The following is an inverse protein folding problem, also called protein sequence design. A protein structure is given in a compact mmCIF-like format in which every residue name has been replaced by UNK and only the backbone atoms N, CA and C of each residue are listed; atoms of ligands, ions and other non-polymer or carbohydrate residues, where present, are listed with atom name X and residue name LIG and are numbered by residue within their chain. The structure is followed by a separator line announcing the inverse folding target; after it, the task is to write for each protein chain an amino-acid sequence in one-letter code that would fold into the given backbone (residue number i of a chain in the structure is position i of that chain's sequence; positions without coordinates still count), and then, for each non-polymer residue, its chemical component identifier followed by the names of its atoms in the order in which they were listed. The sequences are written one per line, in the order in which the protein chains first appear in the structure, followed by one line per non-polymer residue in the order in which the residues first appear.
data_IF_708160859914
#
_entry.id   IF_708160859914
#
_cell.length_a   1.000
_cell.length_b   1.000
_cell.length_c   1.000
_cell.angle_alpha   90.00
_cell.angle_beta   90.00
_cell.angle_gamma   90.00
#
_symmetry.space_group_name_H-M   'P 1'
#
loop_
_entity.id
_entity.type
_entity.pdbx_description
1 polymer ?
#
# COMPACT_ATOMS: atom_id res chain seq x y z
N UNK A 1 -41.53 -4.48 -10.63
CA UNK A 1 -40.60 -6.10 -10.17
C UNK A 1 -40.50 -7.35 -10.04
N UNK A 2 -40.06 -7.33 -11.30
CA UNK A 2 -39.63 -8.84 -11.93
C UNK A 2 -38.62 -9.42 -10.68
N UNK A 3 -39.38 -10.61 -9.68
CA UNK A 3 -38.79 -11.53 -9.15
C UNK A 3 -38.25 -12.33 -9.93
N UNK A 4 -36.61 -12.25 -10.09
CA UNK A 4 -35.91 -13.03 -10.47
C UNK A 4 -36.29 -14.76 -9.43
N UNK A 5 -36.47 -15.52 -10.79
CA UNK A 5 -36.69 -17.16 -10.02
C UNK A 5 -35.35 -17.66 -9.36
N UNK A 6 -35.72 -18.48 -8.67
CA UNK A 6 -33.80 -19.01 -7.99
C UNK A 6 -33.12 -19.70 -8.96
N UNK A 7 -32.08 -19.69 -8.84
CA UNK A 7 -30.52 -20.40 -10.04
C UNK A 7 -30.89 -21.45 -10.04
N UNK A 8 -30.86 -22.11 -11.15
CA UNK A 8 -31.42 -23.52 -12.13
C UNK A 8 -30.17 -24.07 -11.64
N UNK A 9 -30.33 -25.06 -10.75
CA UNK A 9 -28.96 -25.96 -10.46
C UNK A 9 -28.96 -26.89 -11.55
N UNK A 10 -28.30 -27.06 -12.60
CA UNK A 10 -27.29 -27.86 -13.40
C UNK A 10 -26.36 -29.13 -12.84
N UNK A 11 -26.57 -30.14 -13.16
CA UNK A 11 -26.04 -30.91 -12.20
C UNK A 11 -25.05 -32.11 -12.96
N UNK A 12 -24.26 -31.26 -13.69
CA UNK A 12 -23.24 -31.41 -15.00
C UNK A 12 -22.38 -30.47 -15.48
N UNK A 13 -21.63 -30.16 -15.10
CA UNK A 13 -20.20 -29.38 -14.98
C UNK A 13 -19.69 -29.03 -16.53
N UNK A 14 -20.91 -28.60 -17.89
CA UNK A 14 -20.62 -28.27 -18.86
C UNK A 14 -19.42 -27.16 -18.89
N UNK A 15 -18.42 -27.05 -19.61
CA UNK A 15 -17.15 -26.57 -19.60
C UNK A 15 -17.34 -25.04 -20.33
N UNK A 16 -18.18 -24.71 -20.68
CA UNK A 16 -19.02 -23.45 -21.00
C UNK A 16 -19.53 -22.68 -19.93
N UNK A 17 -20.46 -23.28 -19.13
CA UNK A 17 -20.60 -22.83 -18.08
C UNK A 17 -19.75 -22.80 -16.57
N UNK A 18 -19.05 -24.03 -16.37
CA UNK A 18 -17.79 -23.41 -15.39
C UNK A 18 -16.53 -22.46 -16.13
N UNK A 19 -16.40 -22.64 -17.25
CA UNK A 19 -15.61 -20.64 -17.29
C UNK A 19 -16.48 -19.81 -17.21
N UNK A 20 -18.13 -19.47 -17.35
CA UNK A 20 -18.84 -18.44 -17.45
C UNK A 20 -18.26 -18.29 -16.05
N UNK A 21 -18.46 -19.23 -14.58
CA UNK A 21 -19.15 -19.17 -13.42
C UNK A 21 -17.31 -18.69 -12.52
N UNK A 22 -16.56 -19.42 -13.48
CA UNK A 22 -15.24 -18.99 -12.75
C UNK A 22 -14.67 -17.63 -13.16
N UNK A 23 -15.47 -17.13 -14.60
CA UNK A 23 -15.11 -16.13 -14.91
C UNK A 23 -15.28 -15.00 -13.94
N UNK A 24 -16.36 -15.39 -13.11
CA UNK A 24 -16.74 -14.16 -12.13
C UNK A 24 -15.61 -13.62 -11.07
N UNK A 25 -14.64 -15.05 -11.00
CA UNK A 25 -12.96 -14.16 -9.84
C UNK A 25 -12.57 -13.15 -10.80
N UNK A 26 -12.78 -11.86 -10.49
CA UNK A 26 -11.46 -10.98 -10.63
C UNK A 26 -10.20 -11.61 -10.18
N UNK A 27 -9.39 -11.53 -10.86
CA UNK A 27 -8.17 -11.90 -10.66
C UNK A 27 -7.19 -10.45 -10.92
N UNK A 28 -6.01 -10.31 -10.34
CA UNK A 28 -4.83 -9.72 -10.79
C UNK A 28 -4.14 -10.86 -12.09
N UNK A 29 -3.34 -9.82 -13.25
CA UNK A 29 -2.86 -10.13 -14.25
C UNK A 29 -0.85 -10.15 -13.88
N UNK A 30 -0.64 -11.84 -13.77
CA UNK A 30 0.68 -11.99 -13.55
C UNK A 30 1.80 -12.53 -14.94
N UNK A 31 2.91 -12.29 -14.72
CA UNK A 31 3.53 -13.13 -16.18
C UNK A 31 4.90 -14.08 -14.97
N UNK A 32 4.37 -15.02 -15.76
CA UNK A 32 5.30 -15.82 -14.79
C UNK A 32 6.75 -16.02 -15.65
N UNK A 33 7.93 -15.89 -15.33
CA UNK A 33 9.07 -15.36 -16.27
C UNK A 33 10.31 -16.64 -15.45
N UNK A 34 11.00 -17.40 -16.24
CA UNK A 34 12.18 -18.24 -15.78
C UNK A 34 12.92 -18.20 -16.91
N UNK A 35 14.23 -19.00 -16.24
CA UNK A 35 15.49 -19.17 -16.76
C UNK A 35 15.45 -20.74 -17.25
N UNK A 36 15.71 -21.99 -18.39
CA UNK A 36 16.37 -22.84 -18.37
C UNK A 36 17.27 -22.80 -19.24
N UNK A 37 18.89 -23.71 -18.99
CA UNK A 37 19.27 -24.01 -20.62
C UNK A 37 19.86 -22.66 -21.12
N UNK A 38 19.61 -21.63 -20.11
CA UNK A 38 20.04 -20.03 -20.64
C UNK A 38 18.76 -19.27 -21.92
N UNK A 39 17.61 -20.24 -21.82
CA UNK A 39 16.89 -19.76 -22.74
C UNK A 39 15.46 -19.31 -21.60
N UNK A 40 15.33 -17.73 -22.12
CA UNK A 40 14.02 -17.03 -20.81
C UNK A 40 12.78 -17.72 -21.73
N UNK A 41 11.53 -18.15 -20.70
CA UNK A 41 10.59 -18.51 -21.01
C UNK A 41 9.91 -17.87 -19.75
N UNK A 42 8.49 -17.56 -20.69
CA UNK A 42 7.33 -16.55 -20.02
C UNK A 42 5.72 -16.82 -20.58
N UNK A 43 5.07 -16.95 -19.30
CA UNK A 43 3.87 -16.81 -19.36
C UNK A 43 2.57 -16.06 -18.88
N UNK A 44 1.85 -15.84 -19.64
CA UNK A 44 0.81 -14.64 -18.43
C UNK A 44 -0.05 -15.91 -17.59
N UNK A 45 -0.05 -15.74 -16.60
CA UNK A 45 -0.76 -16.39 -15.69
C UNK A 45 -1.84 -15.47 -14.27
N UNK A 46 -3.04 -15.97 -14.46
CA UNK A 46 -4.29 -15.78 -13.26
C UNK A 46 -3.96 -16.27 -12.48
N UNK A 47 -3.83 -17.18 -12.65
CA UNK A 47 -4.00 -18.35 -11.30
C UNK A 47 -2.68 -18.68 -10.06
N UNK A 48 -2.54 -17.40 -9.49
CA UNK A 48 -1.35 -17.04 -8.23
C UNK A 48 -2.20 -16.98 -7.37
N UNK A 49 -1.86 -17.29 -6.17
CA UNK A 49 -2.17 -16.91 -5.00
C UNK A 49 -1.09 -17.00 -3.86
N UNK A 50 -1.47 -16.28 -2.44
CA UNK A 50 -0.61 -16.39 -1.14
C UNK A 50 -0.97 -17.74 -0.91
N UNK A 51 -0.03 -18.19 -0.49
CA UNK A 51 -0.42 -19.64 0.68
C UNK A 51 0.21 -19.87 2.08
N UNK A 52 1.22 -19.12 2.24
CA UNK A 52 1.79 -18.96 4.09
C UNK A 52 2.65 -17.71 3.88
N UNK A 53 2.38 -17.03 5.20
CA UNK A 53 3.12 -15.78 5.53
C UNK A 53 4.30 -16.34 5.98
N UNK A 54 4.58 -17.76 6.91
CA UNK A 54 5.57 -17.93 7.51
C UNK A 54 5.93 -19.82 7.43
N UNK A 55 6.93 -20.10 6.61
CA UNK A 55 7.72 -18.84 5.81
C UNK A 55 6.87 -18.62 4.54
N UNK A 56 7.26 -17.13 3.77
CA UNK A 56 6.30 -16.81 2.88
C UNK A 56 6.11 -17.47 1.70
N UNK A 57 5.17 -18.07 1.42
CA UNK A 57 4.78 -19.25 0.00
C UNK A 57 3.93 -18.72 -0.62
N UNK A 58 4.03 -18.77 -1.86
CA UNK A 58 3.19 -18.60 -3.13
C UNK A 58 2.22 -20.09 -4.08
N UNK A 59 1.44 -19.87 -4.47
CA UNK A 59 0.98 -21.25 -4.95
C UNK A 59 1.14 -20.85 -6.63
N UNK A 60 1.13 -21.46 -7.64
CA UNK A 60 1.06 -20.94 -8.65
C UNK A 60 0.68 -22.07 -9.68
N UNK A 61 -0.50 -21.82 -10.79
CA UNK A 61 -0.77 -23.10 -11.91
C UNK A 61 -0.59 -23.01 -13.28
N UNK A 62 0.43 -23.49 -13.54
CA UNK A 62 0.33 -23.49 -14.95
C UNK A 62 0.49 -25.19 -16.11
N UNK A 63 -0.51 -24.51 -16.92
CA UNK A 63 -0.91 -25.72 -17.85
C UNK A 63 0.19 -26.53 -18.36
N UNK A 64 0.59 -27.82 -18.33
CA UNK A 64 1.32 -28.89 -18.19
C UNK A 64 2.13 -28.85 -20.04
N UNK A 65 1.21 -27.93 -20.84
CA UNK A 65 1.63 -27.68 -22.30
C UNK A 65 2.49 -27.04 -22.45
N UNK A 66 2.79 -26.11 -21.13
CA UNK A 66 3.50 -24.40 -21.49
C UNK A 66 4.76 -25.11 -21.48
N UNK A 67 5.91 -24.65 -22.43
CA UNK A 67 7.38 -24.58 -22.25
C UNK A 67 7.40 -23.96 -20.89
N UNK A 68 6.91 -22.91 -20.45
CA UNK A 68 6.99 -22.59 -19.38
C UNK A 68 6.98 -23.37 -18.07
N UNK A 69 5.75 -24.33 -18.02
CA UNK A 69 5.81 -25.30 -16.67
C UNK A 69 7.14 -25.77 -16.88
N UNK A 70 7.71 -26.75 -17.98
CA UNK A 70 8.73 -28.11 -18.33
C UNK A 70 9.97 -27.03 -17.69
N UNK A 71 10.36 -25.57 -17.91
CA UNK A 71 11.35 -24.96 -17.66
C UNK A 71 11.66 -24.25 -16.45
N UNK A 72 10.19 -24.02 -15.43
CA UNK A 72 10.02 -23.76 -14.33
C UNK A 72 10.38 -25.15 -13.33
N UNK A 73 9.81 -26.41 -13.86
CA UNK A 73 9.92 -27.74 -13.09
C UNK A 73 10.96 -28.10 -13.32
N UNK A 74 12.02 -28.06 -14.42
CA UNK A 74 13.64 -28.18 -14.49
C UNK A 74 14.60 -27.13 -13.65
N UNK A 75 14.01 -25.85 -13.91
CA UNK A 75 14.72 -24.65 -12.74
C UNK A 75 14.86 -24.85 -11.46
N UNK A 76 13.70 -25.04 -11.52
CA UNK A 76 13.47 -24.94 -9.59
C UNK A 76 12.93 -23.03 -9.40
N UNK A 77 13.23 -22.80 -10.04
CA UNK A 77 12.75 -21.14 -10.12
C UNK A 77 12.07 -20.35 -11.05
N UNK A 78 11.48 -18.86 -10.73
CA UNK A 78 10.95 -18.39 -11.43
C UNK A 78 10.53 -16.98 -10.83
N UNK A 79 10.06 -16.04 -11.27
CA UNK A 79 9.62 -14.84 -10.95
C UNK A 79 8.10 -14.45 -11.88
N UNK A 80 7.48 -13.92 -10.37
CA UNK A 80 6.22 -13.98 -10.82
C UNK A 80 5.74 -11.75 -10.59
N UNK A 81 5.57 -11.72 -11.93
CA UNK A 81 5.99 -10.26 -12.16
C UNK A 81 4.20 -9.85 -12.22
N UNK A 82 3.91 -8.59 -11.22
CA UNK A 82 2.51 -8.33 -11.15
C UNK A 82 2.97 -6.93 -12.15
N UNK A 83 1.62 -7.25 -13.64
CA UNK A 83 1.71 -6.27 -14.21
C UNK A 83 0.75 -4.55 -13.75
N UNK A 84 1.12 -3.60 -13.85
CA UNK A 84 0.11 -2.61 -13.59
C UNK A 84 -0.72 -2.37 -15.02
N UNK A 85 -1.89 -1.13 -14.33
CA UNK A 85 -2.93 -1.34 -15.28
C UNK A 85 -2.66 -0.65 -16.59
N UNK A 86 -1.69 -0.46 -16.88
CA UNK A 86 -1.11 -0.06 -18.38
C UNK A 86 -0.61 -0.91 -19.17
N UNK A 87 -0.26 -2.29 -18.40
CA UNK A 87 0.36 -3.21 -19.13
C UNK A 87 -0.36 -4.55 -19.92
N UNK A 88 -1.65 -3.69 -20.31
CA UNK A 88 -2.38 -4.84 -20.81
C UNK A 88 -1.66 -5.75 -22.25
N UNK A 89 -1.02 -4.57 -23.39
CA UNK A 89 -0.31 -5.29 -24.35
C UNK A 89 0.50 -6.53 -23.44
N UNK A 90 1.40 -5.84 -22.99
CA UNK A 90 2.19 -7.06 -22.04
C UNK A 90 2.03 -8.35 -22.14
N UNK A 91 0.34 -8.01 -20.91
CA UNK A 91 0.01 -9.14 -21.00
C UNK A 91 -0.60 -10.45 -21.85
N UNK A 92 -1.20 -9.82 -23.47
CA UNK A 92 -1.65 -10.02 -24.15
C UNK A 92 -0.20 -11.04 -24.77
N UNK A 93 1.08 -10.24 -24.98
CA UNK A 93 2.14 -10.61 -25.54
C UNK A 93 2.78 -12.32 -25.07
N UNK A 94 2.91 -12.28 -23.59
CA UNK A 94 3.25 -13.66 -22.64
C UNK A 94 1.98 -14.21 -22.89
N UNK A 95 0.50 -13.97 -23.09
CA UNK A 95 -0.55 -15.00 -23.47
C UNK A 95 -0.53 -15.48 -24.80
N UNK A 96 0.01 -15.30 -25.76
CA UNK A 96 0.08 -16.05 -27.35
C UNK A 96 1.32 -16.97 -27.17
N UNK A 97 1.21 -17.69 -28.10
CA UNK A 97 2.02 -18.98 -28.96
C UNK A 97 3.02 -18.16 -29.50
N UNK A 98 3.65 -17.19 -29.26
CA UNK A 98 5.07 -16.05 -29.93
C UNK A 98 6.23 -16.69 -29.64
N UNK A 99 7.12 -17.24 -30.37
CA UNK A 99 8.41 -17.66 -30.57
C UNK A 99 9.39 -16.88 -29.54
N UNK A 100 9.10 -15.43 -29.73
CA UNK A 100 10.11 -14.56 -28.90
C UNK A 100 9.18 -13.27 -27.89
N UNK A 101 8.50 -14.10 -26.92
CA UNK A 101 7.48 -12.70 -26.03
C UNK A 101 8.67 -12.08 -25.12
N UNK A 102 9.37 -12.22 -24.87
CA UNK A 102 10.63 -10.95 -24.25
C UNK A 102 11.07 -10.50 -25.45
N UNK A 103 10.29 -9.85 -26.63
CA UNK A 103 11.11 -8.83 -28.03
C UNK A 103 10.63 -7.78 -26.96
N UNK A 104 10.98 -6.62 -26.84
CA UNK A 104 11.18 -5.41 -26.85
C UNK A 104 10.51 -4.89 -24.91
N UNK A 105 11.25 -6.17 -24.15
CA UNK A 105 10.76 -6.17 -22.69
C UNK A 105 11.85 -5.44 -22.07
N UNK A 106 11.75 -4.76 -21.15
CA UNK A 106 13.09 -4.34 -20.29
C UNK A 106 12.57 -5.46 -19.41
N UNK A 107 14.30 -6.07 -19.23
CA UNK A 107 14.16 -7.07 -18.43
C UNK A 107 15.54 -6.51 -17.03
N UNK A 108 15.36 -6.64 -15.67
CA UNK A 108 16.05 -6.45 -15.10
C UNK A 108 16.63 -7.85 -14.49
N UNK A 109 17.73 -7.74 -13.55
CA UNK A 109 18.54 -8.84 -13.26
C UNK A 109 18.21 -9.11 -11.95
N UNK A 110 17.22 -10.63 -12.15
CA UNK A 110 17.13 -11.23 -10.73
C UNK A 110 17.73 -11.93 -9.71
N UNK A 111 17.66 -11.49 -8.17
CA UNK A 111 18.56 -12.58 -7.61
C UNK A 111 18.88 -13.91 -7.74
N UNK A 112 17.82 -14.75 -8.07
CA UNK A 112 17.61 -16.06 -8.35
C UNK A 112 17.91 -16.36 -10.02
N UNK A 113 18.59 -15.04 -10.94
CA UNK A 113 18.87 -15.26 -11.88
C UNK A 113 17.63 -15.77 -13.32
N UNK A 114 16.42 -15.43 -12.32
CA UNK A 114 15.26 -15.28 -13.60
C UNK A 114 15.10 -13.60 -14.44
N UNK A 115 14.12 -13.89 -15.56
CA UNK A 115 14.03 -12.37 -15.61
C UNK A 115 12.84 -11.94 -15.01
N UNK A 116 13.49 -10.76 -14.29
CA UNK A 116 11.87 -9.66 -14.28
C UNK A 116 12.12 -8.62 -15.14
N UNK A 117 10.74 -8.64 -15.29
CA UNK A 117 9.92 -7.39 -15.92
C UNK A 117 10.25 -6.06 -14.94
N UNK A 118 11.08 -5.05 -15.54
CA UNK A 118 11.96 -3.92 -14.61
C UNK A 118 10.90 -3.19 -14.77
N UNK A 119 9.38 -2.91 -15.35
CA UNK A 119 8.42 -2.17 -15.04
C UNK A 119 7.15 -2.56 -14.38
N UNK A 120 6.78 -3.61 -14.33
CA UNK A 120 6.14 -4.22 -13.47
C UNK A 120 5.67 -3.88 -11.89
N UNK A 121 4.07 -3.61 -11.71
CA UNK A 121 4.04 -3.01 -10.63
C UNK A 121 4.95 -3.84 -9.42
N UNK A 122 5.02 -5.16 -9.05
CA UNK A 122 6.01 -5.99 -8.32
C UNK A 122 6.03 -6.76 -8.88
N UNK A 123 7.19 -7.58 -8.20
CA UNK A 123 7.52 -8.56 -8.42
C UNK A 123 8.05 -9.40 -7.25
N UNK A 124 7.84 -10.73 -7.66
CA UNK A 124 8.28 -11.93 -6.38
C UNK A 124 9.42 -13.31 -7.44
N UNK A 125 10.64 -13.58 -6.47
CA UNK A 125 11.44 -14.09 -6.90
C UNK A 125 11.24 -15.59 -6.22
N UNK A 126 11.12 -16.59 -6.47
CA UNK A 126 10.39 -17.74 -6.01
C UNK A 126 11.17 -19.26 -6.10
N UNK A 127 11.37 -19.70 -5.46
CA UNK A 127 12.47 -21.20 -5.11
C UNK A 127 10.68 -22.17 -5.05
N UNK A 128 11.24 -23.24 -5.84
CA UNK A 128 9.55 -24.32 -5.78
C UNK A 128 10.34 -25.16 -4.73
N UNK A 129 9.14 -25.69 -3.89
CA UNK A 129 9.19 -26.34 -2.70
C UNK A 129 8.64 -27.66 -3.00
N UNK A 130 7.78 -27.69 -3.80
CA UNK A 130 6.56 -28.94 -4.19
C UNK A 130 6.06 -28.12 -5.09
N UNK A 131 6.03 -29.78 -6.12
CA UNK A 131 5.25 -29.39 -7.46
C UNK A 131 3.99 -30.74 -7.90
N UNK A 132 3.01 -30.33 -7.61
CA UNK A 132 1.58 -31.17 -8.04
C UNK A 132 1.31 -31.17 -9.47
N UNK A 133 0.84 -32.76 -9.81
CA UNK A 133 0.65 -32.76 -11.45
C UNK A 133 -1.16 -33.02 -11.13
N UNK A 134 -1.77 -31.91 -11.63
CA UNK A 134 -3.62 -32.55 -11.60
C UNK A 134 -4.39 -31.99 -12.16
N UNK A 135 -4.63 -33.04 -13.20
CA UNK A 135 -5.36 -32.96 -14.62
C UNK A 135 -4.37 -32.19 -15.73
N UNK A 136 -4.87 -30.94 -16.05
CA UNK A 136 -4.02 -30.03 -17.05
C UNK A 136 -2.81 -29.45 -16.68
N UNK A 137 -2.97 -29.35 -15.73
CA UNK A 137 -2.22 -28.13 -14.93
C UNK A 137 -0.92 -28.46 -14.15
N UNK A 138 0.24 -28.13 -13.58
CA UNK A 138 0.99 -28.38 -12.59
C UNK A 138 1.02 -27.31 -11.36
N UNK A 139 0.59 -27.46 -10.33
CA UNK A 139 0.32 -26.82 -8.84
C UNK A 139 1.98 -26.57 -8.76
N UNK A 140 2.18 -25.08 -8.77
CA UNK A 140 3.93 -25.33 -8.08
C UNK A 140 3.39 -24.37 -6.24
N UNK A 141 4.23 -25.04 -5.59
CA UNK A 141 3.93 -24.56 -4.24
C UNK A 141 5.51 -23.78 -3.87
N UNK A 142 5.94 -22.72 -4.16
CA UNK A 142 6.89 -22.02 -4.28
C UNK A 142 7.34 -21.07 -3.03
N UNK A 143 8.21 -20.81 -2.20
CA UNK A 143 8.71 -20.12 -1.11
C UNK A 143 9.41 -18.74 -1.51
N UNK A 144 9.00 -17.47 -1.46
CA UNK A 144 9.30 -16.35 -1.70
C UNK A 144 11.01 -15.91 -1.19
N UNK A 145 11.33 -15.97 -2.15
CA UNK A 145 13.04 -15.27 -1.81
C UNK A 145 13.39 -14.09 -1.73
N UNK A 146 12.84 -13.24 -2.86
CA UNK A 146 12.57 -11.67 -2.73
C UNK A 146 11.75 -10.97 -3.58
N UNK A 147 10.99 -10.13 -2.83
CA UNK A 147 9.90 -9.40 -2.98
C UNK A 147 10.05 -7.99 -3.33
N UNK A 148 9.67 -7.01 -4.06
CA UNK A 148 9.67 -5.83 -4.29
C UNK A 148 8.26 -5.16 -4.85
N UNK A 149 7.50 -4.25 -4.52
CA UNK A 149 7.19 -3.51 -4.95
C UNK A 149 6.81 -1.71 -5.13
N UNK A 150 6.36 -1.35 -6.41
CA UNK A 150 6.04 -0.09 -7.05
C UNK A 150 4.93 0.51 -6.59
N UNK A 151 4.80 2.05 -6.73
CA UNK A 151 3.30 2.51 -6.64
C UNK A 151 2.70 2.17 -8.24
N UNK A 152 1.24 2.27 -7.49
CA UNK A 152 0.65 2.36 -9.00
C UNK A 152 -0.81 1.28 -8.90
N UNK A 153 -1.73 1.16 -9.83
CA UNK A 153 -2.88 0.03 -10.06
C UNK A 153 -2.68 -1.04 -10.65
N UNK A 154 -3.01 -2.00 -10.16
CA UNK A 154 -2.96 -3.48 -10.97
C UNK A 154 -3.68 -3.53 -11.93
N UNK A 155 -3.18 -4.24 -12.97
CA UNK A 155 -4.03 -4.90 -14.33
C UNK A 155 -4.79 -6.18 -13.29
N UNK A 156 -6.25 -5.91 -13.86
CA UNK A 156 -7.30 -6.61 -13.52
C UNK A 156 -7.63 -7.37 -14.38
N UNK A 157 -8.27 -9.16 -14.49
CA UNK A 157 -8.50 -9.98 -15.43
C UNK A 157 -10.10 -10.42 -14.91
N UNK A 158 -11.45 -10.18 -15.96
CA UNK A 158 -12.62 -10.38 -15.38
C UNK A 158 -13.31 -10.68 -16.85
N UNK A 159 -13.73 -11.91 -16.63
CA UNK A 159 -14.83 -12.69 -17.64
C UNK A 159 -13.78 -12.36 -18.89
N UNK A 160 -12.56 -12.53 -19.16
CA UNK A 160 -12.17 -13.16 -20.75
C UNK A 160 -11.69 -11.71 -21.12
N UNK A 161 -11.34 -10.56 -20.32
CA UNK A 161 -10.94 -9.39 -20.33
C UNK A 161 -10.19 -8.73 -19.43
N UNK A 162 -9.24 -8.06 -19.97
CA UNK A 162 -8.34 -6.87 -19.28
C UNK A 162 -8.86 -5.80 -18.58
N UNK A 163 -8.66 -5.84 -17.08
CA UNK A 163 -9.92 -4.07 -17.41
C UNK A 163 -8.59 -3.30 -15.79
N UNK A 164 -9.16 -2.25 -15.48
CA UNK A 164 -8.70 -1.54 -14.34
C UNK A 164 -9.50 -1.87 -13.42
N UNK A 165 -8.95 -1.81 -12.46
CA UNK A 165 -9.55 -1.35 -10.96
C UNK A 165 -10.27 0.00 -10.86
N UNK A 166 -11.17 0.16 -11.44
CA UNK A 166 -11.82 1.65 -11.55
C UNK A 166 -11.81 2.09 -10.11
N UNK A 167 -11.27 3.05 -9.85
CA UNK A 167 -11.43 4.01 -9.14
C UNK A 167 -13.13 3.67 -8.00
N UNK A 168 -13.43 2.98 -7.21
CA UNK A 168 -14.77 3.09 -6.75
C UNK A 168 -15.81 4.73 -6.65
N UNK A 169 -16.97 4.33 -6.61
CA UNK A 169 -17.24 5.66 -6.32
C UNK A 169 -17.20 6.15 -5.07
N UNK A 170 -16.67 5.29 -4.17
CA UNK A 170 -16.41 5.65 -2.96
C UNK A 170 -15.12 6.24 -2.72
N UNK A 171 -14.11 5.89 -3.31
CA UNK A 171 -13.13 5.88 -3.13
C UNK A 171 -12.71 7.65 -3.69
N UNK A 172 -13.65 7.76 -5.05
CA UNK A 172 -13.94 9.15 -5.64
C UNK A 172 -14.07 9.86 -4.83
N UNK A 173 -15.53 9.93 -4.20
CA UNK A 173 -16.25 10.38 -3.30
C UNK A 173 -15.47 11.22 -1.84
N UNK A 174 -14.84 9.80 -1.46
CA UNK A 174 -13.80 9.72 -0.17
C UNK A 174 -12.90 11.00 -0.52
N UNK A 175 -11.89 10.75 -2.02
CA UNK A 175 -11.33 11.63 -2.23
C UNK A 175 -11.52 13.17 -2.42
N UNK A 176 -12.75 13.87 -2.91
CA UNK A 176 -13.30 14.95 -4.02
C UNK A 176 -13.69 15.35 -2.13
N UNK A 177 -14.16 14.40 -0.80
CA UNK A 177 -14.76 15.63 0.13
C UNK A 177 -13.53 15.57 1.42
N UNK A 178 -12.66 15.24 1.10
CA UNK A 178 -11.34 15.23 2.01
C UNK A 178 -10.10 16.58 0.92
N UNK A 179 -10.56 16.77 -0.15
CA UNK A 179 -9.77 17.70 -0.66
C UNK A 179 -10.45 18.77 -0.33
N UNK A 180 -11.65 19.01 -0.30
CA UNK A 180 -12.55 20.25 0.14
C UNK A 180 -12.97 20.38 1.79
N UNK A 181 -12.08 19.28 2.39
CA UNK A 181 -11.71 19.84 3.95
C UNK A 181 -10.43 20.41 4.27
N UNK A 182 -9.33 19.42 3.06
CA UNK A 182 -7.80 20.03 3.33
C UNK A 182 -7.72 21.59 2.70
N UNK A 183 -8.27 21.89 1.51
CA UNK A 183 -8.13 22.99 0.91
C UNK A 183 -9.50 24.10 1.34
N UNK A 184 -9.84 23.60 2.91
CA UNK A 184 -11.18 24.89 3.00
C UNK A 184 -11.89 25.42 2.36
N UNK A 185 -12.29 24.47 1.46
CA UNK A 185 -13.73 25.01 0.61
C UNK A 185 -15.05 24.75 1.34
N UNK A 186 -14.75 23.88 2.40
CA UNK A 186 -15.46 23.59 3.86
C UNK A 186 -15.13 25.05 4.61
N UNK A 187 -15.88 25.74 5.60
CA UNK A 187 -15.52 26.34 6.27
C UNK A 187 -15.57 25.69 7.24
N UNK A 188 -14.65 26.15 8.76
CA UNK A 188 -14.91 25.57 10.16
C UNK A 188 -15.70 26.00 10.59
N UNK A 189 -16.69 24.66 11.31
CA UNK A 189 -17.61 24.89 11.81
C UNK A 189 -19.18 25.33 10.96
N UNK A 190 -19.23 24.79 9.93
CA UNK A 190 -20.22 24.45 8.70
C UNK A 190 -19.98 23.24 9.36
N UNK A 191 -21.54 22.89 8.70
CA UNK A 191 -22.09 21.47 9.09
C UNK A 191 -22.29 20.74 7.72
N UNK A 192 -21.39 19.70 7.74
CA UNK A 192 -21.79 18.87 6.68
C UNK A 192 -22.53 17.52 6.98
N UNK A 193 -23.87 17.81 5.63
CA UNK A 193 -24.67 16.97 5.94
C UNK A 193 -24.19 15.65 4.56
N UNK A 194 -25.12 14.10 5.20
CA UNK A 194 -25.21 12.92 3.51
C UNK A 194 -25.92 13.66 2.95
N UNK A 195 -27.13 14.54 2.97
CA UNK A 195 -28.04 14.74 1.80
C UNK A 195 -27.06 15.77 1.22
N UNK A 196 -26.78 17.22 1.92
CA UNK A 196 -25.90 18.22 1.17
C UNK A 196 -24.94 17.62 0.03
N UNK A 197 -23.97 16.83 0.86
CA UNK A 197 -23.18 16.99 -0.30
C UNK A 197 -23.63 15.58 -1.33
N UNK A 198 -24.46 14.94 -0.91
CA UNK A 198 -24.95 14.07 -2.10
C UNK A 198 -25.32 14.71 -3.08
N UNK A 199 -26.18 15.75 -2.98
CA UNK A 199 -26.70 16.78 -3.78
C UNK A 199 -25.87 17.45 -4.48
N UNK A 200 -24.51 17.53 -3.66
CA UNK A 200 -23.62 18.60 -4.27
C UNK A 200 -22.40 17.93 -5.10
N UNK A 201 -22.17 16.69 -5.08
CA UNK A 201 -21.69 15.64 -5.84
C UNK A 201 -22.55 15.17 -6.87
N UNK A 202 -23.87 15.45 -7.16
CA UNK A 202 -24.50 14.29 -7.86
C UNK A 202 -24.57 12.85 -7.84
N UNK A 203 -24.00 12.49 -6.44
CA UNK A 203 -23.90 10.88 -6.04
C UNK A 203 -25.35 10.66 -5.11
N UNK A 204 -25.16 9.42 -5.34
CA UNK A 204 -25.59 8.33 -4.64
C UNK A 204 -25.64 8.98 -2.23
N UNK A 205 -26.71 8.80 -1.63
CA UNK A 205 -26.33 9.03 0.03
C UNK A 205 -24.96 7.88 0.72
N UNK A 206 -25.39 6.54 -0.11
CA UNK A 206 -24.26 5.92 0.56
C UNK A 206 -23.04 5.61 0.62
N UNK A 207 -22.47 6.37 -0.42
CA UNK A 207 -20.80 6.92 -1.04
C UNK A 207 -20.77 7.47 -0.17
N UNK A 208 -21.32 8.99 0.21
CA UNK A 208 -20.99 9.85 1.08
C UNK A 208 -21.44 9.31 2.54
N UNK A 209 -22.33 8.84 3.12
CA UNK A 209 -22.13 8.28 4.14
C UNK A 209 -20.93 7.63 4.71
N UNK A 210 -20.29 6.67 3.57
CA UNK A 210 -19.41 5.79 3.84
C UNK A 210 -17.73 6.94 4.39
N UNK A 211 -18.00 7.97 3.12
CA UNK A 211 -16.86 8.69 3.17
C UNK A 211 -16.58 9.42 4.16
N UNK A 212 -17.80 9.85 4.51
CA UNK A 212 -17.89 10.92 5.94
C UNK A 212 -17.21 9.71 7.28
N UNK A 213 -18.31 8.66 7.30
CA UNK A 213 -17.49 7.96 8.57
C UNK A 213 -15.85 7.80 8.38
N UNK A 214 -15.48 7.59 7.15
CA UNK A 214 -13.82 7.30 6.78
C UNK A 214 -12.96 8.76 7.26
N UNK A 215 -13.39 9.41 7.06
CA UNK A 215 -13.01 10.89 7.27
C UNK A 215 -12.90 11.12 8.63
N UNK A 216 -14.35 11.27 9.55
CA UNK A 216 -14.25 11.01 10.62
C UNK A 216 -13.21 9.63 11.47
N UNK A 217 -13.50 8.91 11.01
CA UNK A 217 -12.23 7.86 11.54
C UNK A 217 -11.13 7.99 11.34
N UNK A 218 -10.54 8.91 10.54
CA UNK A 218 -9.23 9.68 10.04
C UNK A 218 -8.95 10.94 10.59
N UNK A 219 -9.50 11.58 11.82
CA UNK A 219 -9.88 12.46 12.11
C UNK A 219 -9.84 13.70 12.11
N UNK A 220 -10.24 13.82 10.77
CA UNK A 220 -10.48 14.89 9.55
C UNK A 220 -11.93 15.74 10.40
N UNK A 221 -12.75 14.96 10.88
CA UNK A 221 -14.37 15.16 11.02
C UNK A 221 -14.79 14.98 12.42
N UNK A 222 -15.45 15.35 12.73
CA UNK A 222 -16.59 15.08 14.31
C UNK A 222 -17.88 14.94 13.87
N UNK A 223 -18.46 14.33 14.58
CA UNK A 223 -19.52 14.32 14.25
C UNK A 223 -20.55 14.49 15.56
N UNK A 224 -21.33 15.83 14.85
CA UNK A 224 -22.73 16.75 15.71
C UNK A 224 -23.58 16.58 15.43
N UNK A 225 -25.06 17.17 16.63
CA UNK A 225 -26.09 16.89 16.24
C UNK A 225 -26.74 17.28 14.83
N UNK A 226 -26.23 18.13 14.03
CA UNK A 226 -26.33 18.66 12.53
C UNK A 226 -26.01 18.28 11.48
N UNK A 227 -24.96 16.91 11.61
CA UNK A 227 -24.23 16.37 10.94
C UNK A 227 -22.78 16.10 11.40
N UNK A 228 -22.11 16.12 10.11
CA UNK A 228 -20.20 16.58 10.21
C UNK A 228 -19.37 18.18 10.14
N UNK A 229 -18.59 18.40 11.24
CA UNK A 229 -17.58 19.50 10.94
C UNK A 229 -16.61 19.06 10.89
N UNK A 230 -15.38 19.92 10.31
CA UNK A 230 -14.38 19.85 10.09
C UNK A 230 -13.55 19.64 11.51
N UNK A 231 -12.70 19.10 11.95
CA UNK A 231 -11.97 18.85 13.17
C UNK A 231 -10.81 19.94 13.82
N UNK A 232 -11.26 21.33 13.64
CA UNK A 232 -10.41 22.02 14.44
C UNK A 232 -8.80 21.76 14.61
N UNK A 233 -7.70 22.00 13.79
CA UNK A 233 -6.23 22.44 13.88
C UNK A 233 -5.50 23.40 14.43
N UNK A 234 -5.43 23.76 15.63
CA UNK A 234 -4.57 24.85 16.25
C UNK A 234 -3.15 24.85 16.53
N UNK A 235 -2.24 25.57 16.70
CA UNK A 235 -0.66 25.50 16.87
C UNK A 235 -0.97 24.60 18.10
N UNK A 236 -1.95 25.03 19.09
CA UNK A 236 -2.08 23.95 20.43
C UNK A 236 -2.34 22.94 20.57
N UNK A 237 -3.14 22.78 19.73
CA UNK A 237 -3.54 21.02 19.93
C UNK A 237 -2.57 20.28 19.27
N UNK A 238 -1.72 21.01 17.94
CA UNK A 238 -1.43 20.42 16.99
C UNK A 238 0.01 19.83 17.90
N UNK A 239 0.65 20.91 18.76
CA UNK A 239 1.86 20.58 19.92
C UNK A 239 1.42 19.77 20.81
N UNK A 240 0.69 20.01 21.27
CA UNK A 240 0.24 18.60 22.38
C UNK A 240 -0.15 17.14 21.78
N UNK A 241 -0.56 17.20 20.20
CA UNK A 241 -0.32 16.15 19.43
C UNK A 241 1.23 15.75 19.17
N UNK A 242 2.27 16.27 18.40
CA UNK A 242 3.33 16.25 18.90
C UNK A 242 4.24 15.54 20.23
N UNK A 243 3.73 16.04 21.21
CA UNK A 243 4.63 16.46 22.43
C UNK A 243 4.18 14.86 23.21
N UNK A 244 2.75 14.63 22.70
CA UNK A 244 2.40 13.06 23.39
C UNK A 244 2.85 11.56 22.30
N UNK A 245 3.19 12.18 21.33
CA UNK A 245 3.90 11.08 20.19
C UNK A 245 5.29 11.21 20.96
N UNK A 246 6.33 12.34 20.95
CA UNK A 246 7.63 12.23 21.04
C UNK A 246 7.39 11.35 22.67
N UNK A 247 6.70 11.47 23.86
CA UNK A 247 6.61 11.12 25.12
C UNK A 247 6.26 9.28 24.83
N UNK A 248 5.18 8.91 24.21
CA UNK A 248 5.29 7.88 24.05
C UNK A 248 6.35 7.17 23.34
N UNK A 249 6.97 7.32 22.19
CA UNK A 249 8.36 7.07 21.17
C UNK A 249 9.45 7.12 22.16
N UNK A 250 9.65 7.85 23.26
CA UNK A 250 10.85 7.78 23.84
C UNK A 250 10.73 7.26 24.95
N UNK A 251 9.57 6.88 25.38
CA UNK A 251 9.69 5.65 26.60
C UNK A 251 9.33 4.17 25.84
N UNK A 252 9.17 4.42 24.98
CA UNK A 252 9.33 2.73 24.00
C UNK A 252 10.74 2.75 23.65
N UNK A 253 11.66 3.59 23.06
CA UNK A 253 13.17 3.69 23.23
C UNK A 253 13.68 3.53 24.15
N UNK A 254 13.39 3.79 25.27
CA UNK A 254 14.06 3.53 26.66
C UNK A 254 13.95 2.13 27.36
N UNK A 255 12.96 1.61 26.97
CA UNK A 255 12.19 0.57 27.04
C UNK A 255 13.22 -0.61 26.66
N UNK A 256 12.51 -0.96 25.07
CA UNK A 256 13.17 -1.69 23.89
C UNK A 256 14.78 -0.98 23.82
N UNK A 257 15.05 0.11 23.25
CA UNK A 257 16.12 0.41 22.69
C UNK A 257 17.62 -0.56 22.58
N UNK A 258 17.99 -0.83 23.94
CA UNK A 258 19.22 -1.35 24.28
C UNK A 258 18.82 -3.28 23.92
N UNK A 259 17.97 -3.80 23.05
CA UNK A 259 17.57 -4.98 23.08
C UNK A 259 16.89 -5.46 22.13
N UNK A 260 16.87 -4.81 20.97
CA UNK A 260 16.18 -4.78 19.19
C UNK A 260 16.34 -5.97 19.01
N UNK A 261 15.50 -7.04 18.27
CA UNK A 261 16.09 -8.33 17.76
C UNK A 261 16.33 -7.64 15.97
N UNK A 262 17.33 -8.79 15.37
CA UNK A 262 17.61 -8.21 14.51
C UNK A 262 16.46 -7.48 13.02
N UNK A 263 15.19 -8.46 13.59
CA UNK A 263 14.11 -8.47 12.00
C UNK A 263 13.35 -7.40 12.28
N UNK A 264 13.62 -6.80 13.89
CA UNK A 264 12.86 -5.42 14.42
C UNK A 264 13.39 -4.37 14.01
N UNK A 265 14.72 -4.08 13.89
CA UNK A 265 15.78 -3.43 13.63
C UNK A 265 15.72 -3.61 12.08
N UNK A 266 15.42 -4.81 11.35
CA UNK A 266 15.34 -4.74 9.57
C UNK A 266 14.07 -3.81 9.21
N UNK A 267 12.44 -4.10 9.96
CA UNK A 267 11.42 -3.57 9.73
C UNK A 267 11.52 -2.12 9.76
N UNK A 268 11.96 -1.61 10.69
CA UNK A 268 11.96 -0.16 11.28
C UNK A 268 13.11 0.23 10.02
N UNK A 269 13.87 -0.33 10.20
CA UNK A 269 15.13 0.29 8.40
C UNK A 269 13.96 0.43 7.35
N UNK A 270 12.86 -0.52 6.89
CA UNK A 270 12.24 -0.31 5.62
C UNK A 270 11.63 1.09 5.99
N UNK A 271 10.96 0.85 6.94
CA UNK A 271 9.62 1.89 7.13
C UNK A 271 10.53 3.53 7.14
N UNK A 272 11.48 4.16 8.32
CA UNK A 272 12.36 4.63 7.61
C UNK A 272 12.96 4.75 5.98
N UNK A 273 13.47 4.02 5.34
CA UNK A 273 13.69 4.58 4.16
C UNK A 273 12.55 4.69 3.78
N UNK A 274 11.44 3.95 3.75
CA UNK A 274 10.27 4.53 2.82
C UNK A 274 9.78 5.86 2.96
N UNK A 275 9.88 6.24 3.86
CA UNK A 275 10.14 8.31 4.13
C UNK A 275 10.75 8.86 2.80
N UNK A 276 12.16 8.24 2.76
CA UNK A 276 13.47 9.25 1.82
C UNK A 276 12.36 9.67 0.69
N UNK A 277 11.55 8.90 -0.82
CA UNK A 277 11.27 9.21 -1.68
C UNK A 277 10.26 10.86 -1.43
N UNK A 278 9.39 10.71 -1.02
CA UNK A 278 8.83 11.66 -0.24
C UNK A 278 9.03 13.26 -0.48
N UNK A 279 10.67 13.75 0.02
CA UNK A 279 11.08 14.74 -0.06
C UNK A 279 12.41 14.71 -0.63
N UNK A 280 12.95 15.67 -1.17
CA UNK A 280 13.98 15.74 -2.26
C UNK A 280 13.70 17.61 -2.48
N UNK A 281 15.51 17.94 -2.15
CA UNK A 281 15.74 19.19 -2.61
C UNK A 281 15.08 20.53 -1.62
N UNK A 282 14.66 19.79 -0.08
CA UNK A 282 13.68 20.74 0.45
C UNK A 282 12.47 21.02 0.25
N UNK A 283 12.07 20.25 -0.90
CA UNK A 283 10.51 20.33 -0.87
C UNK A 283 10.00 18.85 -0.45
N UNK A 284 8.38 18.77 -0.97
CA UNK A 284 7.64 17.50 -1.23
C UNK A 284 7.70 17.22 -2.29
N UNK A 285 7.86 15.95 -2.41
CA UNK A 285 7.52 15.50 -3.92
C UNK A 285 5.75 14.95 -4.17
N UNK A 286 5.50 14.28 -2.95
CA UNK A 286 3.89 14.24 -2.53
C UNK A 286 3.95 14.84 -0.83
N UNK A 287 2.96 15.04 -0.45
CA UNK A 287 2.61 15.35 0.73
C UNK A 287 1.45 14.23 1.37
N UNK A 288 0.60 14.05 0.68
CA UNK A 288 0.06 12.55 1.27
C UNK A 288 0.52 11.68 1.48
N UNK A 289 1.74 11.32 0.46
CA UNK A 289 2.64 9.91 0.47
C UNK A 289 3.57 10.31 1.36
N UNK A 290 3.81 11.56 1.73
CA UNK A 290 4.82 11.31 3.09
C UNK A 290 4.23 11.66 4.26
N UNK A 291 3.31 11.66 4.42
CA UNK A 291 2.61 11.82 5.74
C UNK A 291 2.38 10.63 6.46
N UNK A 292 1.59 9.56 4.92
CA UNK A 292 1.39 7.78 5.56
C UNK A 292 2.75 7.57 5.53
N UNK A 293 3.86 7.28 4.78
CA UNK A 293 5.20 6.73 4.95
C UNK A 293 5.75 7.52 6.65
N UNK A 294 5.72 8.79 6.95
CA UNK A 294 5.70 9.32 8.22
C UNK A 294 5.14 8.65 9.33
N UNK A 295 3.34 8.63 9.07
CA UNK A 295 2.99 7.77 10.52
C UNK A 295 3.37 6.36 10.32
N UNK A 296 3.83 5.94 9.04
CA UNK A 296 4.09 4.16 9.49
C UNK A 296 5.04 4.15 10.14
N UNK A 297 6.90 4.61 9.93
CA UNK A 297 7.85 4.79 10.70
C UNK A 297 7.62 4.91 12.28
N UNK A 298 7.20 6.22 12.15
CA UNK A 298 6.32 6.42 13.71
C UNK A 298 5.89 4.98 14.96
N UNK A 299 4.35 4.96 14.07
CA UNK A 299 3.87 3.56 14.64
C UNK A 299 4.61 2.11 14.85
N UNK A 300 5.68 2.27 13.80
CA UNK A 300 6.87 1.07 13.59
C UNK A 300 7.69 1.22 14.98
N UNK A 301 8.28 2.52 15.59
CA UNK A 301 8.52 2.95 16.65
C UNK A 301 7.69 2.17 17.54
N UNK A 302 6.63 2.64 17.96
CA UNK A 302 5.88 2.43 18.78
C UNK A 302 5.75 0.96 18.76
N UNK A 303 5.42 0.04 17.69
CA UNK A 303 4.82 -0.94 17.92
C UNK A 303 6.52 -2.31 18.15
N UNK A 304 7.42 -1.46 18.69
CA UNK A 304 8.75 -2.23 19.20
C UNK A 304 8.01 -2.59 20.55
N UNK A 305 7.06 -2.02 20.95
CA UNK A 305 6.94 -2.35 22.90
C UNK A 305 5.92 -3.77 22.53
N UNK A 306 5.46 -4.03 21.33
CA UNK A 306 4.39 -4.99 21.25
C UNK A 306 2.89 -5.19 22.24
N UNK A 307 2.52 -3.58 22.41
CA UNK A 307 1.63 -3.20 23.13
C UNK A 307 0.88 -2.99 22.55
N UNK A 308 -0.41 -3.67 21.95
CA UNK A 308 -1.74 -3.14 21.00
C UNK A 308 -2.25 -2.10 21.69
N UNK A 309 -2.58 -1.59 23.24
CA UNK A 309 -3.01 -0.92 23.64
C UNK A 309 -2.14 0.98 23.88
N UNK A 310 -0.75 0.16 23.78
CA UNK A 310 -0.02 1.62 23.72
C UNK A 310 -0.16 2.13 22.19
N UNK A 311 -0.37 0.92 21.00
CA UNK A 311 -0.31 1.71 19.66
C UNK A 311 -1.69 1.91 19.50
N UNK A 312 -2.77 1.34 19.91
CA UNK A 312 -4.39 2.26 19.64
C UNK A 312 -4.31 3.64 20.63
N UNK A 313 -3.55 3.66 21.36
CA UNK A 313 -3.50 5.30 22.09
C UNK A 313 -2.68 5.88 21.26
N UNK A 314 -1.28 5.78 20.79
CA UNK A 314 -0.93 6.81 19.99
C UNK A 314 -2.12 6.71 18.53
N UNK A 315 -2.15 5.68 18.26
CA UNK A 315 -3.09 6.05 16.67
C UNK A 315 -4.22 7.46 16.94
N UNK A 316 -4.58 7.44 18.34
CA UNK A 316 -5.93 8.30 18.66
C UNK A 316 -5.14 9.96 18.59
N UNK A 317 -3.82 9.81 19.03
CA UNK A 317 -3.25 11.07 18.86
C UNK A 317 -3.67 11.74 17.23
N UNK A 318 -4.23 11.32 16.14
CA UNK A 318 -4.75 11.45 14.89
C UNK A 318 -3.77 12.64 14.18
N UNK A 319 -2.55 12.46 14.45
CA UNK A 319 -1.18 13.25 14.20
C UNK A 319 -1.35 13.07 12.23
N UNK A 320 -1.55 12.02 11.26
CA UNK A 320 -1.33 12.18 10.48
C UNK A 320 -2.77 13.24 9.82
N UNK A 321 -3.77 13.36 10.67
CA UNK A 321 -5.30 14.59 10.26
C UNK A 321 -4.36 15.65 10.32
N UNK A 322 -3.64 15.76 11.47
CA UNK A 322 -3.01 17.38 12.01
C UNK A 322 -2.10 17.63 10.45
N UNK A 323 -1.14 16.67 10.24
CA UNK A 323 -0.03 16.45 9.20
C UNK A 323 -1.05 17.28 7.83
N UNK A 324 -1.74 16.43 7.47
CA UNK A 324 -2.27 16.83 6.38
C UNK A 324 -2.97 17.91 6.32
N UNK A 325 -3.61 18.20 7.30
CA UNK A 325 -4.24 19.95 7.12
C UNK A 325 -3.21 20.51 7.47
N UNK A 326 -2.05 20.59 8.23
CA UNK A 326 -0.95 21.62 8.36
C UNK A 326 -0.24 21.75 6.95
N UNK A 327 -0.28 20.87 6.21
CA UNK A 327 0.87 20.86 5.04
C UNK A 327 0.06 20.41 3.92
N UNK A 328 -0.90 20.74 3.84
CA UNK A 328 -1.85 20.35 2.38
C UNK A 328 -1.25 22.03 1.64
N UNK A 329 -1.34 21.91 0.58
CA UNK A 329 -0.75 23.31 -0.43
C UNK A 329 0.46 23.78 -0.02
N UNK A 330 1.76 22.87 0.85
CA UNK A 330 2.93 23.18 1.12
C UNK A 330 3.80 22.83 0.34
N UNK A 331 4.33 23.12 -0.76
CA UNK A 331 5.46 22.95 -1.28
C UNK A 331 6.80 22.62 -0.92
N UNK A 332 7.37 23.73 0.32
CA UNK A 332 8.82 23.80 1.03
C UNK A 332 8.86 22.61 2.23
N UNK A 333 9.54 22.10 2.56
CA UNK A 333 9.80 21.55 3.50
C UNK A 333 11.50 21.53 4.12
N UNK A 334 12.30 20.71 4.64
CA UNK A 334 13.29 20.13 4.77
C UNK A 334 14.01 18.76 5.01
N UNK A 335 14.76 18.24 4.43
CA UNK A 335 15.49 17.09 3.49
C UNK A 335 15.74 16.16 5.10
N UNK A 336 16.28 16.96 5.48
CA UNK A 336 15.97 16.60 7.00
C UNK A 336 15.05 15.51 8.03
N UNK A 337 14.04 15.99 7.83
CA UNK A 337 12.87 15.19 7.97
C UNK A 337 12.53 13.58 7.63
N UNK A 338 13.05 13.40 6.28
CA UNK A 338 13.37 11.88 6.02
C UNK A 338 14.55 11.55 6.76
N UNK A 339 15.42 12.26 6.91
CA UNK A 339 17.05 11.82 6.76
C UNK A 339 16.84 11.63 8.85
N UNK A 340 16.48 12.39 9.57
CA UNK A 340 16.29 11.78 10.61
C UNK A 340 15.56 10.59 10.87
N UNK A 341 14.64 10.11 10.41
CA UNK A 341 14.22 9.05 10.86
C UNK A 341 15.24 7.50 10.12
N UNK A 342 15.80 7.46 9.27
CA UNK A 342 17.14 6.98 9.22
C UNK A 342 18.21 6.96 10.06
N UNK A 343 18.88 8.24 10.59
CA UNK A 343 19.74 8.73 11.29
C UNK A 343 18.93 7.83 13.21
N UNK A 344 17.81 8.07 13.20
CA UNK A 344 17.18 7.27 14.91
C UNK A 344 17.40 5.56 14.34
N UNK A 345 17.37 5.05 13.41
CA UNK A 345 17.40 3.56 13.14
C UNK A 345 19.24 3.33 13.46
N UNK A 346 20.12 4.20 12.66
CA UNK A 346 21.43 4.14 12.94
C UNK A 346 21.43 4.17 14.25
N UNK A 347 21.29 5.07 15.10
CA UNK A 347 21.63 4.71 16.91
C UNK A 347 21.33 4.12 17.51
N UNK A 348 19.88 3.32 17.35
CA UNK A 348 19.31 1.95 17.38
C UNK A 348 20.07 0.39 17.08
N UNK A 349 20.78 0.53 16.37
CA UNK A 349 21.15 -0.43 15.22
C UNK A 349 23.25 -0.34 15.85
N UNK A 350 23.28 1.07 16.56
CA UNK A 350 24.47 1.49 17.07
C UNK A 350 24.20 1.01 18.61
N UNK A 351 23.59 0.65 19.26
CA UNK A 351 22.68 0.47 20.56
C UNK A 351 22.90 1.59 21.31
N UNK A 352 22.67 3.07 20.71
CA UNK A 352 22.48 3.70 21.83
C UNK A 352 21.23 4.60 21.29
N UNK A 353 20.48 4.09 22.49
CA UNK A 353 18.78 4.54 22.64
C UNK A 353 18.78 6.36 22.65
N UNK A 354 19.80 6.35 24.18
CA UNK A 354 19.89 7.99 24.21
C UNK A 354 20.13 8.93 23.01
N UNK A 355 20.91 8.45 22.01
CA UNK A 355 21.33 9.44 20.88
C UNK A 355 19.72 9.23 20.20
N UNK A 356 19.21 7.84 20.16
CA UNK A 356 17.75 7.99 19.24
C UNK A 356 16.80 8.86 19.92
N UNK A 357 16.77 8.58 21.30
CA UNK A 357 15.79 9.72 21.97
C UNK A 357 15.95 10.94 21.70
N UNK A 358 16.83 11.58 21.49
CA UNK A 358 17.58 12.77 21.65
C UNK A 358 17.33 13.49 19.94
N UNK A 359 17.59 12.79 19.12
CA UNK A 359 17.03 13.02 18.08
C UNK A 359 15.92 12.74 17.89
N UNK A 360 14.89 12.02 18.23
CA UNK A 360 13.11 12.12 18.15
C UNK A 360 12.42 13.52 19.35
N UNK A 361 13.28 13.89 19.77
CA UNK A 361 13.07 14.73 20.37
C UNK A 361 13.42 16.21 20.04
N UNK A 362 14.58 16.38 19.33
CA UNK A 362 15.02 17.67 18.26
C UNK A 362 13.56 17.38 17.09
N UNK A 363 13.69 16.25 16.18
CA UNK A 363 12.99 16.14 15.02
C UNK A 363 11.43 16.49 15.30
N UNK A 364 10.80 16.08 16.91
CA UNK A 364 9.64 16.70 17.21
C UNK A 364 9.66 18.54 17.35
N UNK A 365 10.22 18.72 17.30
CA UNK A 365 10.55 20.39 18.32
C UNK A 365 10.65 21.21 16.68
N UNK A 366 11.74 20.35 15.55
CA UNK A 366 11.39 21.07 14.15
C UNK A 366 9.78 20.93 13.38
N UNK A 367 9.41 19.62 13.59
CA UNK A 367 7.99 18.82 13.49
C UNK A 367 6.82 20.33 13.87
N UNK A 368 6.97 20.72 15.06
CA UNK A 368 6.27 21.44 15.87
C UNK A 368 6.17 23.12 15.12
N UNK A 369 7.27 23.68 14.62
CA UNK A 369 8.37 24.38 14.13
C UNK A 369 7.34 25.08 12.89
N UNK A 370 7.70 23.49 12.10
CA UNK A 370 6.93 23.48 10.83
C UNK A 370 5.49 23.74 10.26
N UNK A 371 4.46 22.91 11.73
CA UNK A 371 3.26 22.85 11.45
C UNK A 371 2.73 24.53 12.13
N UNK A 372 3.55 24.99 12.70
CA UNK A 372 3.45 26.69 13.62
C UNK A 372 3.20 27.22 12.64
N UNK A 373 4.24 27.63 11.39
CA UNK A 373 4.13 28.26 10.27
C UNK A 373 3.26 28.26 9.68
N UNK A 374 2.22 26.62 9.11
CA UNK A 374 1.73 26.34 7.93
C UNK A 374 0.56 27.12 8.66
N UNK A 375 0.37 26.49 10.38
CA UNK A 375 -0.87 27.15 10.76
C UNK A 375 -1.29 28.70 10.75
N UNK A 376 -0.07 29.41 11.59
CA UNK A 376 0.35 30.83 11.59
C UNK A 376 -0.30 31.73 9.83
N UNK A 377 0.59 30.86 8.96
CA UNK A 377 0.19 31.14 7.80
C UNK A 377 -1.33 31.82 7.35
N UNK A 378 -1.94 30.66 7.83
CA UNK A 378 -3.70 30.42 7.14
C UNK A 378 -4.70 31.22 8.53
N UNK A 379 -3.90 31.88 9.01
CA UNK A 379 -4.65 32.55 10.23
C UNK A 379 -5.00 31.94 11.51
N UNK A 380 -4.21 31.23 12.07
CA UNK A 380 -4.19 30.44 13.65
C UNK A 380 -4.80 29.41 13.66
N UNK A 381 -6.00 28.83 12.72
CA UNK A 381 -6.69 27.71 12.83
C UNK A 381 -7.06 26.86 11.33
N UNK A 382 -6.70 25.84 11.21
CA UNK A 382 -7.07 24.72 10.02
C UNK A 382 -8.51 24.46 10.38
#
# INVERSE_FOLDING_TARGET
MTVSGPPTVTTTTDQAVFRDVVGHFTSGVTVITTRDGGQQFGVTASAVSSLSMDPPMVLVCLNRRLPTNDAVRSSGVFAINILSEDQGELATQFATRHPDKFRDVALAAGTLDVPVIAESLAHLECRVRECVDVATHSVFFAEVQTATAGPGAPLAYFRGSFGRFAETLDDSVYREIRERVLSRTVALGESITVEGMATELDVGRAPVFRALQQLRSDGLLVAGSGGYTVTPVTVETAWQAYDARAAIECGVIDQMGGSLAADQLASLRAAAQGTLPWIAADRFVDVDAYVTANAHFHEAVVGLAGNASLSAAYRRLSLPAVMSRALHGVEKTLDRFTADHVAVVDFLEARDPDGARALILDHTEAGKERVRIAISAAGGAY
#
